data_IF_777460918349
#
_entry.id   IF_777460918349
#
_cell.length_a   1.000
_cell.length_b   1.000
_cell.length_c   1.000
_cell.angle_alpha   90.00
_cell.angle_beta   90.00
_cell.angle_gamma   90.00
#
_symmetry.space_group_name_H-M   'P 1'
#
loop_
_entity.id
_entity.type
_entity.pdbx_description
1 polymer ?
#
# COMPACT_ATOMS: atom_id res chain seq x y z
N UNK A 1 17.76 -3.73 22.11
CA UNK A 1 18.67 -3.78 20.47
C UNK A 1 17.40 -5.00 19.88
N UNK A 2 15.99 -4.54 20.02
CA UNK A 2 15.19 -5.37 19.35
C UNK A 2 14.24 -4.94 17.93
N UNK A 3 14.78 -3.38 17.78
CA UNK A 3 13.81 -2.56 16.96
C UNK A 3 14.31 -2.87 15.37
N UNK A 4 15.45 -3.16 15.38
CA UNK A 4 16.03 -3.53 13.59
C UNK A 4 15.65 -5.18 13.46
N UNK A 5 15.47 -5.70 14.17
CA UNK A 5 15.09 -6.94 13.59
C UNK A 5 13.63 -7.40 13.23
N UNK A 6 12.93 -6.64 13.37
CA UNK A 6 11.51 -6.69 12.67
C UNK A 6 11.62 -6.33 11.74
N UNK A 7 11.97 -5.42 11.11
CA UNK A 7 12.50 -4.63 9.58
C UNK A 7 12.86 -5.58 8.70
N UNK A 8 13.93 -6.99 8.86
CA UNK A 8 13.93 -7.35 7.86
C UNK A 8 13.30 -8.56 7.57
N UNK A 9 12.43 -9.18 8.04
CA UNK A 9 11.22 -10.30 7.61
C UNK A 9 10.52 -9.71 6.90
N UNK A 10 9.98 -8.71 6.15
CA UNK A 10 8.98 -8.43 4.91
C UNK A 10 9.82 -8.04 3.74
N UNK A 11 10.68 -7.63 3.64
CA UNK A 11 11.89 -7.76 2.65
C UNK A 11 11.66 -8.29 1.77
N UNK A 12 11.81 -9.92 2.00
CA UNK A 12 11.90 -10.81 1.10
C UNK A 12 10.55 -11.24 0.42
N UNK A 13 9.53 -10.68 0.99
CA UNK A 13 8.21 -10.43 0.38
C UNK A 13 7.56 -9.65 -0.34
N UNK A 14 8.24 -8.05 -0.35
CA UNK A 14 7.51 -7.32 -1.01
C UNK A 14 8.45 -6.23 -1.32
N UNK A 15 10.23 -6.19 -1.31
CA UNK A 15 11.30 -5.62 -1.72
C UNK A 15 12.27 -6.50 -2.78
N UNK A 16 12.45 -7.89 -1.97
CA UNK A 16 13.33 -8.61 -3.25
C UNK A 16 12.51 -9.72 -2.68
N UNK A 17 13.29 -10.72 -3.86
CA UNK A 17 12.62 -12.62 -3.55
C UNK A 17 11.87 -12.43 -4.70
N UNK A 18 12.11 -13.81 -4.53
CA UNK A 18 11.81 -15.14 -5.85
C UNK A 18 9.92 -14.98 -5.80
N UNK A 19 9.09 -14.80 -4.38
CA UNK A 19 8.20 -14.58 -4.55
C UNK A 19 7.94 -13.54 -5.17
N UNK A 20 7.97 -12.28 -5.28
CA UNK A 20 7.81 -10.80 -5.50
C UNK A 20 8.44 -11.05 -7.37
N UNK A 21 9.26 -11.93 -7.49
CA UNK A 21 9.74 -11.84 -9.07
C UNK A 21 8.80 -12.68 -10.15
N UNK A 22 7.86 -13.67 -9.33
CA UNK A 22 7.13 -14.61 -10.07
C UNK A 22 6.10 -14.06 -9.78
N UNK A 23 5.56 -12.82 -9.02
CA UNK A 23 4.02 -12.17 -9.47
C UNK A 23 4.39 -11.34 -10.84
N UNK A 24 5.48 -10.41 -10.36
CA UNK A 24 5.97 -9.71 -11.33
C UNK A 24 6.17 -9.74 -12.43
N UNK A 25 6.76 -11.05 -13.18
CA UNK A 25 6.71 -11.99 -14.35
C UNK A 25 5.64 -12.49 -14.88
N UNK A 26 4.93 -13.35 -14.30
CA UNK A 26 3.22 -13.36 -14.40
C UNK A 26 2.41 -12.59 -14.69
N UNK A 27 2.70 -11.49 -14.01
CA UNK A 27 1.83 -10.24 -14.27
C UNK A 27 0.57 -10.77 -13.49
N UNK A 28 0.60 -11.09 -12.42
CA UNK A 28 -0.39 -11.40 -11.94
C UNK A 28 -1.25 -10.55 -11.17
N UNK A 29 -0.81 -9.21 -11.14
CA UNK A 29 -1.62 -8.43 -11.04
C UNK A 29 -1.42 -6.90 -11.87
N UNK A 30 -2.40 -6.16 -11.59
CA UNK A 30 -2.15 -4.83 -12.92
C UNK A 30 -1.06 -4.13 -12.97
N UNK A 31 -0.07 -3.92 -11.43
CA UNK A 31 0.68 -2.96 -10.88
C UNK A 31 1.53 -3.94 -9.72
N UNK A 32 2.29 -3.42 -9.89
CA UNK A 32 3.56 -3.76 -8.87
C UNK A 32 2.68 -3.61 -7.38
N UNK A 33 2.28 -2.02 -7.33
CA UNK A 33 1.92 -1.82 -5.94
C UNK A 33 0.47 -2.62 -5.84
N UNK A 34 -0.23 -3.16 -6.54
CA UNK A 34 -1.69 -3.65 -6.12
C UNK A 34 -1.02 -5.07 -5.33
N UNK A 35 -0.21 -5.81 -5.47
CA UNK A 35 0.60 -6.55 -5.18
C UNK A 35 1.02 -6.70 -3.55
N UNK A 36 2.13 -4.98 -3.52
CA UNK A 36 2.24 -4.95 -2.17
C UNK A 36 1.74 -4.23 -1.34
N UNK A 37 0.55 -3.93 -1.50
CA UNK A 37 -0.71 -3.24 -0.61
C UNK A 37 -1.49 -4.54 -0.58
N UNK A 38 -1.38 -6.26 -0.94
CA UNK A 38 -1.86 -7.23 -0.46
C UNK A 38 -1.77 -7.44 1.09
N UNK A 39 -2.16 -7.61 1.80
CA UNK A 39 -1.72 -7.82 3.22
C UNK A 39 -1.64 -9.61 3.52
N UNK A 40 -0.53 -10.17 4.07
CA UNK A 40 -0.18 -10.93 4.54
C UNK A 40 -1.41 -11.69 5.39
N UNK A 41 -1.71 -12.63 5.40
CA UNK A 41 -2.03 -13.73 6.15
C UNK A 41 -1.76 -14.51 7.51
N UNK A 42 -0.42 -14.66 6.76
CA UNK A 42 0.27 -15.63 7.81
C UNK A 42 1.69 -15.01 8.08
N UNK A 43 2.66 -15.28 8.73
CA UNK A 43 4.08 -14.66 9.04
C UNK A 43 4.80 -14.97 7.82
N UNK A 44 5.59 -14.02 7.93
CA UNK A 44 6.19 -13.48 7.08
C UNK A 44 7.41 -15.17 6.38
N UNK A 45 8.03 -15.59 7.11
CA UNK A 45 8.79 -16.94 7.40
C UNK A 45 8.16 -18.09 6.56
N UNK A 46 6.92 -18.10 7.12
CA UNK A 46 6.08 -19.12 7.32
C UNK A 46 5.58 -19.17 5.66
N UNK A 47 4.95 -18.11 5.23
CA UNK A 47 4.95 -17.87 3.73
C UNK A 47 5.58 -18.37 2.61
N UNK A 48 7.58 -17.29 3.11
CA UNK A 48 8.17 -18.07 2.34
C UNK A 48 8.89 -19.46 2.28
N UNK A 49 8.66 -20.37 3.77
CA UNK A 49 8.77 -21.48 3.22
C UNK A 49 7.43 -22.18 3.18
N UNK A 50 6.57 -22.22 2.48
CA UNK A 50 5.28 -22.71 1.88
C UNK A 50 5.88 -22.50 0.52
N UNK A 51 6.20 -21.53 -0.01
CA UNK A 51 6.97 -20.46 -1.32
C UNK A 51 8.09 -21.51 -1.56
N UNK A 52 9.08 -21.72 -0.85
CA UNK A 52 10.22 -22.44 -1.47
C UNK A 52 9.54 -23.91 -1.61
N UNK A 53 8.83 -24.57 -0.78
CA UNK A 53 8.56 -25.85 -0.57
C UNK A 53 7.60 -26.11 -1.57
N UNK A 54 6.80 -25.18 -2.67
CA UNK A 54 6.19 -25.59 -3.49
C UNK A 54 6.69 -24.91 -5.15
N UNK A 55 7.56 -23.94 -4.94
CA UNK A 55 8.25 -23.42 -5.80
C UNK A 55 9.84 -23.54 -6.07
N UNK A 56 10.26 -23.98 -4.95
CA UNK A 56 11.46 -23.62 -4.78
C UNK A 56 12.50 -24.30 -5.78
N UNK A 57 12.08 -24.93 -6.85
CA UNK A 57 12.82 -26.08 -7.52
C UNK A 57 12.61 -25.43 -9.01
N UNK A 58 11.78 -25.29 -9.18
CA UNK A 58 11.30 -24.50 -10.79
C UNK A 58 12.03 -22.50 -10.53
N UNK A 59 12.56 -22.72 -11.81
CA UNK A 59 12.83 -21.44 -12.49
C UNK A 59 11.72 -20.30 -12.20
N UNK A 60 11.79 -19.47 -11.99
CA UNK A 60 10.85 -18.25 -11.48
C UNK A 60 9.60 -18.16 -13.24
N UNK A 61 10.64 -18.36 -14.36
CA UNK A 61 9.67 -18.07 -15.58
C UNK A 61 8.47 -18.90 -15.76
N UNK A 62 9.16 -20.37 -15.20
CA UNK A 62 8.23 -22.01 -15.40
C UNK A 62 7.41 -22.13 -14.23
N UNK A 63 7.37 -21.41 -13.53
CA UNK A 63 5.91 -21.11 -12.78
C UNK A 63 4.60 -21.23 -13.35
N UNK A 64 3.76 -21.97 -12.98
CA UNK A 64 2.27 -22.05 -13.11
C UNK A 64 1.47 -20.89 -12.95
N UNK A 65 1.03 -19.83 -13.56
CA UNK A 65 0.46 -18.62 -13.08
C UNK A 65 -0.74 -18.95 -11.95
N UNK A 66 -1.29 -20.21 -12.80
CA UNK A 66 -2.35 -20.52 -11.82
C UNK A 66 -2.34 -20.92 -10.57
N UNK A 67 -1.54 -21.63 -10.45
CA UNK A 67 -1.13 -22.32 -8.83
C UNK A 67 -0.26 -20.89 -7.97
N UNK A 68 0.28 -20.34 -8.83
CA UNK A 68 0.97 -18.78 -8.38
C UNK A 68 -0.28 -17.84 -7.78
N UNK A 69 -1.36 -17.67 -8.81
CA UNK A 69 -2.60 -17.20 -7.98
C UNK A 69 -3.30 -17.49 -6.92
N UNK A 70 -3.33 -19.00 -6.80
CA UNK A 70 -4.10 -19.82 -5.88
C UNK A 70 -3.20 -19.95 -4.59
N UNK A 71 -1.65 -19.97 -5.20
CA UNK A 71 -1.05 -19.57 -3.28
C UNK A 71 -1.33 -17.92 -3.31
N UNK A 72 -1.17 -17.10 -3.73
CA UNK A 72 -1.36 -15.60 -3.64
C UNK A 72 -2.64 -15.51 -2.69
N UNK A 73 -3.90 -16.08 -2.96
CA UNK A 73 -4.85 -16.07 -2.44
C UNK A 73 -4.86 -16.93 -1.64
N UNK A 74 -4.57 -17.59 -1.02
CA UNK A 74 -4.08 -18.69 0.31
C UNK A 74 -3.44 -17.65 1.26
N UNK A 75 -2.28 -17.02 0.82
CA UNK A 75 -1.45 -16.44 2.12
C UNK A 75 -1.86 -14.79 2.28
N UNK A 76 -2.43 -14.17 1.05
CA UNK A 76 -2.58 -12.72 1.06
C UNK A 76 -4.09 -12.49 0.74
N UNK A 77 -4.50 -11.63 1.53
CA UNK A 77 -5.69 -10.70 1.44
C UNK A 77 -6.17 -9.86 0.55
N UNK A 78 -7.19 -9.22 -0.30
CA UNK A 78 -6.90 -8.24 -0.74
C UNK A 78 -6.88 -7.23 -0.68
N UNK A 79 -6.11 -6.33 -1.57
CA UNK A 79 -5.29 -4.99 -1.56
C UNK A 79 -6.19 -4.09 -0.49
N UNK A 80 -5.72 -3.40 0.35
CA UNK A 80 -6.41 -2.63 1.51
C UNK A 80 -7.13 -2.56 2.55
N UNK A 81 -7.30 -4.72 2.85
CA UNK A 81 -8.24 -4.79 3.44
C UNK A 81 -7.95 -4.71 4.66
N UNK A 82 -6.64 -4.49 5.43
CA UNK A 82 -5.72 -3.55 6.75
C UNK A 82 -6.66 -2.44 7.12
N UNK A 83 -7.13 -1.42 6.32
CA UNK A 83 -7.66 -0.33 6.54
C UNK A 83 -9.29 -0.44 6.59
N UNK A 84 -9.93 0.40 7.74
CA UNK A 84 -11.05 0.42 7.66
C UNK A 84 -11.23 1.97 7.51
N UNK A 85 -12.05 2.54 7.21
CA UNK A 85 -13.21 3.89 7.19
C UNK A 85 -13.23 4.52 8.49
N UNK A 86 -12.94 5.65 8.54
CA UNK A 86 -13.15 6.79 9.88
C UNK A 86 -13.60 7.78 9.49
N UNK A 87 -14.36 8.47 10.87
CA UNK A 87 -14.76 9.95 10.72
C UNK A 87 -13.26 10.54 11.58
N UNK A 88 -12.53 11.56 10.87
CA UNK A 88 -11.57 12.59 11.27
C UNK A 88 -12.37 12.81 12.84
N UNK A 89 -11.36 12.95 13.98
CA UNK A 89 -12.17 13.13 15.50
C UNK A 89 -11.91 14.81 15.31
N UNK A 90 -13.40 15.42 15.43
CA UNK A 90 -13.47 17.03 15.53
C UNK A 90 -14.15 16.97 14.24
N UNK A 91 -14.47 16.38 13.17
CA UNK A 91 -15.00 16.69 11.51
C UNK A 91 -16.19 17.57 11.93
N UNK A 92 -16.41 18.66 11.24
CA UNK A 92 -17.95 18.64 11.40
C UNK A 92 -18.52 19.49 9.57
N UNK A 93 -19.39 19.45 9.31
CA UNK A 93 -19.87 19.65 7.69
C UNK A 93 -19.57 21.49 7.55
N UNK A 94 -19.95 21.98 8.77
CA UNK A 94 -18.87 23.25 8.28
C UNK A 94 -18.31 23.88 9.51
N UNK A 95 -17.02 23.78 9.45
CA UNK A 95 -16.01 24.26 10.69
C UNK A 95 -16.35 26.09 10.17
N UNK A 96 -16.38 26.37 11.52
CA UNK A 96 -16.64 28.24 11.76
C UNK A 96 -15.42 28.86 10.92
N UNK A 97 -14.30 28.43 11.12
CA UNK A 97 -12.91 28.71 10.48
C UNK A 97 -13.36 29.02 8.73
N UNK A 98 -14.09 27.78 7.86
CA UNK A 98 -14.60 28.11 6.26
C UNK A 98 -15.66 28.78 6.70
N UNK A 99 -16.42 29.00 7.22
CA UNK A 99 -17.61 29.36 6.91
C UNK A 99 -17.46 31.30 7.41
N UNK A 100 -16.58 32.02 7.97
CA UNK A 100 -15.72 32.77 7.76
C UNK A 100 -14.82 33.08 6.80
N UNK A 101 -14.59 32.56 6.09
CA UNK A 101 -14.30 32.79 4.11
C UNK A 101 -15.20 33.91 3.41
N UNK A 102 -14.91 34.70 3.36
CA UNK A 102 -16.11 36.00 2.41
C UNK A 102 -16.18 35.70 1.51
N UNK A 103 -15.40 35.16 0.72
CA UNK A 103 -15.57 34.99 -0.49
C UNK A 103 -16.06 33.12 -1.08
N UNK A 104 -17.36 33.24 -1.68
CA UNK A 104 -18.34 31.77 -1.62
C UNK A 104 -17.90 30.93 -2.66
N UNK A 105 -16.66 31.07 -3.33
CA UNK A 105 -16.10 30.08 -4.41
C UNK A 105 -14.81 29.57 -3.61
N UNK A 106 -14.22 29.97 -2.87
CA UNK A 106 -13.26 29.68 -2.01
C UNK A 106 -14.02 28.57 -0.89
N UNK A 107 -14.83 29.60 -0.22
CA UNK A 107 -15.38 28.86 0.45
C UNK A 107 -16.42 27.09 0.39
N UNK A 108 -16.81 27.09 -1.07
CA UNK A 108 -17.42 26.00 -1.66
C UNK A 108 -16.70 25.02 -2.15
N UNK A 109 -15.22 25.31 -2.16
CA UNK A 109 -13.73 24.81 -2.31
C UNK A 109 -13.69 24.14 -0.96
N UNK A 110 -13.10 24.78 0.05
CA UNK A 110 -12.76 24.57 1.18
C UNK A 110 -13.66 23.23 1.88
N UNK A 111 -15.16 23.86 1.88
CA UNK A 111 -15.66 22.66 2.03
C UNK A 111 -16.09 21.66 1.63
N UNK A 112 -15.85 21.70 -0.03
CA UNK A 112 -15.79 20.21 -0.56
C UNK A 112 -14.33 19.28 -0.05
N UNK A 113 -13.11 20.10 0.10
CA UNK A 113 -11.83 19.77 0.77
C UNK A 113 -12.38 18.98 1.93
N UNK A 114 -12.91 19.75 3.07
CA UNK A 114 -13.54 19.26 4.49
C UNK A 114 -14.50 17.54 3.80
N UNK A 115 -15.39 17.79 2.71
CA UNK A 115 -15.74 16.10 3.02
C UNK A 115 -15.02 15.22 2.21
N UNK A 116 -14.20 15.62 1.55
CA UNK A 116 -12.83 14.99 0.72
C UNK A 116 -12.24 14.15 1.89
N UNK A 117 -11.66 14.98 2.92
CA UNK A 117 -11.01 14.60 3.97
C UNK A 117 -11.20 14.02 4.83
N UNK A 118 -13.03 13.77 4.91
CA UNK A 118 -13.80 12.66 5.65
C UNK A 118 -14.07 11.57 4.85
N UNK A 119 -14.06 11.64 3.79
CA UNK A 119 -13.76 10.24 2.56
C UNK A 119 -12.83 9.41 2.75
N UNK A 120 -11.63 10.24 2.52
CA UNK A 120 -10.10 9.77 3.14
C UNK A 120 -9.48 9.17 4.00
N UNK A 121 -10.21 9.71 5.28
CA UNK A 121 -10.01 8.72 6.38
C UNK A 121 -10.21 7.48 6.47
N UNK A 122 -8.59 7.23 6.87
CA UNK A 122 -8.77 5.48 7.02
C UNK A 122 -7.74 5.14 8.23
N UNK A 123 -8.45 4.14 8.92
CA UNK A 123 -7.65 3.92 10.07
C UNK A 123 -7.12 2.09 10.08
N UNK A 124 -5.92 1.81 10.69
CA UNK A 124 -5.39 0.22 10.49
C UNK A 124 -6.39 -0.57 11.31
N UNK A 125 -7.06 -1.65 11.04
CA UNK A 125 -7.75 -2.85 12.11
C UNK A 125 -7.15 -3.22 13.06
N UNK A 126 -7.50 -2.90 14.03
CA UNK A 126 -6.74 -3.60 15.21
C UNK A 126 -6.47 -5.08 15.31
N UNK A 127 -7.18 -5.28 14.73
CA UNK A 127 -7.64 -7.20 14.26
C UNK A 127 -6.00 -7.51 13.71
N UNK A 128 -6.10 -6.74 12.52
CA UNK A 128 -4.97 -7.05 11.04
C UNK A 128 -3.90 -6.32 12.01
N UNK A 129 -3.71 -5.81 12.57
CA UNK A 129 -2.43 -5.19 12.92
C UNK A 129 -1.37 -5.91 13.91
N UNK A 130 -1.37 -7.46 14.06
CA UNK A 130 -0.74 -8.20 14.41
C UNK A 130 0.22 -8.99 13.35
N UNK A 131 -0.48 -8.77 12.05
CA UNK A 131 0.54 -9.57 10.71
C UNK A 131 1.08 -8.07 10.43
N UNK A 132 0.97 -6.89 10.51
CA UNK A 132 2.08 -5.86 10.12
C UNK A 132 2.29 -4.91 11.50
N UNK A 133 3.52 -5.28 11.50
CA UNK A 133 4.77 -4.33 12.86
C UNK A 133 4.81 -3.02 12.29
N UNK A 134 4.83 -2.91 11.24
CA UNK A 134 4.51 -1.90 10.58
C UNK A 134 3.63 -0.60 10.40
N UNK A 135 2.58 -0.84 10.36
CA UNK A 135 1.52 -0.34 10.41
C UNK A 135 1.14 -0.48 12.14
N UNK A 136 1.16 -0.29 12.61
CA UNK A 136 1.00 0.35 14.63
C UNK A 136 0.86 1.52 15.07
N UNK A 137 0.30 2.34 13.63
CA UNK A 137 -0.34 3.54 13.60
C UNK A 137 -1.68 3.36 14.79
N UNK A 138 -1.86 3.91 15.94
CA UNK A 138 -2.89 3.87 16.52
C UNK A 138 -3.62 5.07 16.38
N UNK A 139 -3.10 5.80 15.35
CA UNK A 139 -3.90 7.09 15.03
C UNK A 139 -4.05 7.06 13.24
N UNK A 140 -5.53 7.46 13.14
CA UNK A 140 -6.19 7.75 11.62
C UNK A 140 -5.23 8.87 11.34
N UNK A 141 -5.49 8.34 9.52
CA UNK A 141 -4.65 9.01 8.69
C UNK A 141 -5.23 8.98 7.43
N UNK A 142 -4.21 9.96 6.45
CA UNK A 142 -5.24 10.46 5.03
C UNK A 142 -4.43 9.62 3.77
N UNK A 143 -5.12 8.67 3.11
CA UNK A 143 -4.87 8.24 1.97
C UNK A 143 -4.48 9.29 0.69
N UNK A 144 -3.25 9.44 0.31
CA UNK A 144 -3.41 11.11 -0.86
C UNK A 144 -3.44 10.63 -2.18
N UNK A 145 -3.52 9.20 -2.27
CA UNK A 145 -3.99 8.89 -3.62
C UNK A 145 -3.87 6.94 -3.80
N UNK A 146 -4.18 6.59 -4.81
CA UNK A 146 -4.42 5.08 -4.94
C UNK A 146 -3.08 4.60 -5.01
N UNK A 147 -1.86 5.25 -5.14
CA UNK A 147 -0.43 4.83 -4.99
C UNK A 147 0.44 5.51 -4.13
N UNK A 148 -0.19 5.82 -2.68
CA UNK A 148 0.84 5.93 -1.70
C UNK A 148 -0.18 6.59 0.16
N UNK A 149 0.88 5.32 0.95
CA UNK A 149 -0.16 6.08 2.51
C UNK A 149 0.74 6.87 2.72
N UNK A 150 0.61 7.96 3.01
CA UNK A 150 0.96 9.28 3.60
C UNK A 150 0.74 9.02 5.49
N UNK A 151 2.29 8.84 6.31
CA UNK A 151 1.53 8.37 7.46
C UNK A 151 1.97 9.57 8.24
N UNK A 152 0.63 10.67 8.32
CA UNK A 152 1.53 12.00 8.91
C UNK A 152 0.91 11.34 10.96
N UNK A 153 2.28 10.79 11.38
CA UNK A 153 2.42 10.46 12.92
C UNK A 153 3.53 12.03 13.35
N UNK A 154 3.21 12.48 14.51
CA UNK A 154 3.81 14.07 14.70
C UNK A 154 5.55 12.94 15.78
N UNK A 155 5.40 11.87 15.48
CA UNK A 155 6.53 10.73 16.24
C UNK A 155 6.95 9.82 15.29
N UNK A 156 8.35 9.97 14.46
CA UNK A 156 8.95 9.12 13.20
C UNK A 156 7.49 8.08 12.21
N UNK A 157 7.79 8.53 11.14
CA UNK A 157 7.13 7.78 9.92
C UNK A 157 7.86 7.21 9.64
N UNK A 158 7.97 5.68 9.42
CA UNK A 158 8.62 5.42 8.77
C UNK A 158 7.80 4.49 7.54
N UNK A 159 8.31 5.36 6.85
CA UNK A 159 7.51 4.86 4.94
C UNK A 159 8.77 4.04 4.77
N UNK A 160 7.95 2.55 4.40
CA UNK A 160 8.94 2.02 3.48
C UNK A 160 9.19 2.52 2.48
N UNK A 161 10.54 2.87 2.31
CA UNK A 161 10.98 3.04 0.89
C UNK A 161 12.17 1.79 0.93
N UNK A 162 11.79 1.00 -0.08
CA UNK A 162 12.71 -0.21 -0.64
C UNK A 162 14.01 0.81 -1.39
N UNK A 163 15.29 0.90 -1.09
CA UNK A 163 16.24 1.39 -1.53
C UNK A 163 16.11 0.68 -2.65
N UNK A 164 16.24 1.01 -3.80
CA UNK A 164 16.55 0.28 -4.75
C UNK A 164 15.63 0.09 -5.89
N UNK A 165 14.37 0.53 -5.67
CA UNK A 165 13.47 0.56 -7.17
C UNK A 165 13.97 1.02 -8.26
N UNK A 166 14.83 0.60 -8.88
CA UNK A 166 15.33 0.99 -9.98
C UNK A 166 13.64 0.47 -11.14
N UNK A 167 12.79 1.63 -11.08
CA UNK A 167 12.04 1.39 -12.42
C UNK A 167 12.55 0.92 -13.43
N UNK A 168 12.25 -0.24 -14.32
CA UNK A 168 12.99 -0.44 -15.84
C UNK A 168 12.12 0.58 -16.49
N UNK A 169 13.04 1.54 -17.02
CA UNK A 169 12.44 2.54 -18.09
C UNK A 169 11.36 1.97 -18.28
N UNK A 170 10.52 2.29 -18.60
CA UNK A 170 9.15 2.41 -19.69
C UNK A 170 9.80 3.54 -20.90
N UNK A 171 10.84 3.17 -21.76
CA UNK A 171 11.22 3.88 -22.49
C UNK A 171 9.62 4.79 -23.12
N UNK A 172 9.30 5.59 -22.55
CA UNK A 172 8.59 6.55 -23.57
C UNK A 172 8.90 6.66 -25.31
N UNK A 173 7.78 6.33 -25.90
CA UNK A 173 8.08 6.99 -27.38
C UNK A 173 8.11 8.11 -27.63
N UNK A 174 8.62 8.48 -28.37
CA UNK A 174 9.08 10.11 -28.21
C UNK A 174 7.78 10.66 -29.20
N UNK A 175 7.43 11.69 -28.25
CA UNK A 175 6.11 12.51 -28.36
C UNK A 175 6.06 13.11 -29.81
N UNK A 176 5.41 12.40 -30.98
CA UNK A 176 5.27 13.20 -32.31
C UNK A 176 4.88 14.48 -32.02
N UNK A 177 5.43 15.78 -31.79
CA UNK A 177 4.75 17.04 -32.41
C UNK A 177 3.38 17.12 -33.26
N UNK A 178 2.59 17.41 -32.76
CA UNK A 178 1.54 17.64 -33.89
C UNK A 178 1.74 19.03 -33.87
N UNK A 179 1.78 19.35 -35.30
CA UNK A 179 1.52 20.93 -35.46
C UNK A 179 0.45 21.51 -36.02
N UNK A 180 0.44 23.05 -35.72
CA UNK A 180 -0.33 24.28 -35.45
C UNK A 180 0.81 25.58 -35.70
#
# INVERSE_FOLDING_TARGET
MSRCFIELQFRFIYCSGKLLEAVNIHKLELDWKTFVDRPMKKDPKMIQKQFEKQFGKQKVEDINPQELLAFRDLYFDEPGAELEQCTPTNWQNYPPKIMMIENKELREFALNLNERWKLLCRRVSFVKARSYPALSIKYAFMLCSSYTKLVLSRKSACVYVCPGAFCPQLSTPPLQKLGG
#
